data_IF_306876670307
#
_entry.id   IF_306876670307
#
_cell.length_a   1.000
_cell.length_b   1.000
_cell.length_c   1.000
_cell.angle_alpha   90.00
_cell.angle_beta   90.00
_cell.angle_gamma   90.00
#
_symmetry.space_group_name_H-M   'P 1'
#
loop_
_entity.id
_entity.type
_entity.pdbx_description
1 polymer ?
#
# COMPACT_ATOMS: atom_id res chain seq x y z
N UNK A 1 37.73 6.63 -5.18
CA UNK A 1 37.67 7.43 -6.44
C UNK A 1 38.10 8.89 -5.66
N UNK A 2 38.62 8.58 -4.82
CA UNK A 2 39.64 10.23 -4.42
C UNK A 2 38.94 11.37 -4.01
N UNK A 3 37.51 11.48 -3.61
CA UNK A 3 36.99 12.60 -3.11
C UNK A 3 36.45 12.60 -1.26
N UNK A 4 36.78 14.04 -0.98
CA UNK A 4 36.18 14.20 0.95
C UNK A 4 35.14 14.62 0.92
N UNK A 5 34.87 13.90 2.05
CA UNK A 5 33.17 14.46 2.65
C UNK A 5 33.54 15.65 2.95
N UNK A 6 32.68 16.87 2.86
CA UNK A 6 32.54 17.60 3.80
C UNK A 6 32.19 17.55 4.88
N UNK A 7 33.05 17.97 6.57
CA UNK A 7 33.14 17.48 7.88
C UNK A 7 31.28 17.85 8.35
N UNK A 8 30.74 18.82 7.63
CA UNK A 8 29.17 18.85 7.83
C UNK A 8 28.14 18.59 6.62
N UNK A 9 28.29 17.27 6.23
CA UNK A 9 27.80 17.31 5.09
C UNK A 9 26.97 15.50 5.67
N UNK A 10 26.17 14.91 5.38
CA UNK A 10 25.12 13.71 5.11
C UNK A 10 26.00 12.96 4.01
N UNK A 11 25.98 11.67 3.99
CA UNK A 11 26.51 11.11 3.26
C UNK A 11 25.59 11.08 1.91
N UNK A 12 24.13 11.17 1.85
CA UNK A 12 23.77 11.40 0.68
C UNK A 12 23.75 12.74 0.21
N UNK A 13 24.13 13.54 1.11
CA UNK A 13 24.43 15.27 0.50
C UNK A 13 25.82 15.17 -0.44
N UNK A 14 26.80 14.83 0.22
CA UNK A 14 27.74 14.19 -0.09
C UNK A 14 27.66 13.49 -1.73
N UNK A 15 27.43 12.19 -1.89
CA UNK A 15 27.21 11.51 -3.18
C UNK A 15 26.02 12.18 -3.98
N UNK A 16 25.20 13.30 -4.15
CA UNK A 16 24.77 14.09 -4.33
C UNK A 16 26.13 15.41 -5.25
N UNK A 17 26.29 15.97 -4.40
CA UNK A 17 27.64 16.88 -4.22
C UNK A 17 29.04 16.76 -5.47
N UNK A 18 28.83 15.24 -5.53
CA UNK A 18 29.86 14.89 -6.59
C UNK A 18 29.90 14.94 -7.90
N UNK A 19 28.15 15.09 -8.66
CA UNK A 19 27.98 15.21 -9.38
C UNK A 19 28.03 16.68 -9.89
N UNK A 20 28.44 17.74 -8.95
CA UNK A 20 29.06 19.09 -9.03
C UNK A 20 30.13 19.55 -9.16
N UNK A 21 30.76 19.76 -10.61
CA UNK A 21 31.88 19.93 -10.18
C UNK A 21 32.36 21.00 -9.55
N UNK A 22 31.50 22.50 -9.04
CA UNK A 22 31.91 23.18 -8.09
C UNK A 22 31.84 22.34 -6.40
N UNK A 23 31.15 21.73 -6.16
CA UNK A 23 30.95 21.40 -5.11
C UNK A 23 31.73 19.91 -4.96
N UNK A 24 32.22 19.86 -5.47
CA UNK A 24 33.26 18.07 -5.06
C UNK A 24 34.63 18.49 -4.41
N UNK A 25 35.04 18.52 -3.36
CA UNK A 25 36.76 18.44 -2.71
C UNK A 25 37.24 17.07 -3.06
N UNK A 26 38.83 17.50 -3.63
CA UNK A 26 39.56 16.56 -4.14
C UNK A 26 40.59 16.33 -2.55
N UNK A 27 40.09 14.68 -2.60
CA UNK A 27 41.39 14.62 -1.18
C UNK A 27 42.89 14.50 -1.76
N UNK A 28 43.44 15.14 -0.39
CA UNK A 28 45.28 15.78 -1.38
C UNK A 28 45.74 14.50 -1.86
N UNK A 29 46.35 14.47 -2.86
CA UNK A 29 47.47 13.52 -3.49
C UNK A 29 46.44 12.73 -4.30
N UNK A 30 45.47 12.67 -4.67
CA UNK A 30 44.56 11.74 -5.96
C UNK A 30 44.41 12.87 -6.64
N UNK A 31 44.76 13.86 -6.99
CA UNK A 31 44.87 15.29 -8.23
C UNK A 31 44.82 14.43 -9.38
N UNK A 32 45.28 13.45 -9.52
CA UNK A 32 46.14 13.02 -10.97
C UNK A 32 45.00 11.46 -11.42
N UNK A 33 44.40 11.31 -10.65
CA UNK A 33 43.93 9.97 -10.70
C UNK A 33 42.31 10.10 -10.14
N UNK A 34 41.33 11.15 -10.24
CA UNK A 34 40.23 11.40 -9.92
C UNK A 34 39.58 11.18 -11.38
N UNK A 35 38.19 10.40 -11.40
CA UNK A 35 37.39 11.20 -12.36
C UNK A 35 36.90 12.80 -12.77
N UNK A 36 37.01 13.59 -13.79
CA UNK A 36 36.70 15.07 -13.33
C UNK A 36 35.77 15.52 -15.10
N UNK A 37 34.83 14.06 -15.25
CA UNK A 37 33.74 14.80 -15.58
C UNK A 37 32.93 13.56 -15.63
N UNK A 38 31.45 13.93 -16.18
CA UNK A 38 30.44 12.94 -16.30
C UNK A 38 30.96 11.37 -16.62
N UNK A 39 31.59 11.54 -17.55
CA UNK A 39 31.68 10.04 -18.55
C UNK A 39 32.70 9.15 -18.21
N UNK A 40 33.93 9.96 -17.12
CA UNK A 40 35.07 9.30 -16.54
C UNK A 40 34.41 8.76 -15.06
N UNK A 41 33.47 9.30 -14.75
CA UNK A 41 32.43 8.97 -13.65
C UNK A 41 32.10 7.42 -13.65
N UNK A 42 31.25 7.44 -14.90
CA UNK A 42 30.79 6.20 -15.38
C UNK A 42 31.27 5.24 -15.86
N UNK A 43 32.51 5.26 -16.54
CA UNK A 43 33.84 4.38 -16.80
C UNK A 43 34.11 3.98 -15.56
N UNK A 44 34.32 4.58 -14.21
CA UNK A 44 34.82 4.18 -13.25
C UNK A 44 33.44 3.04 -12.14
N UNK A 45 32.43 4.02 -12.23
CA UNK A 45 31.46 2.73 -12.47
C UNK A 45 31.38 1.32 -12.49
N UNK A 46 31.38 1.61 -14.28
CA UNK A 46 31.33 0.54 -15.18
C UNK A 46 32.41 -0.52 -14.49
N UNK A 47 33.67 -0.01 -14.40
CA UNK A 47 35.03 -1.22 -14.11
C UNK A 47 34.89 -1.51 -12.62
N UNK A 48 34.18 -0.66 -11.75
CA UNK A 48 33.88 -1.33 -10.25
C UNK A 48 33.45 -2.49 -10.29
N UNK A 49 33.86 -3.04 -8.80
CA UNK A 49 33.30 -4.55 -7.85
C UNK A 49 31.97 -4.32 -7.94
N UNK A 50 31.22 -2.97 -7.62
CA UNK A 50 29.88 -2.41 -7.15
C UNK A 50 28.88 -3.05 -8.71
N UNK A 51 29.56 -2.70 -9.70
CA UNK A 51 28.40 -2.93 -10.99
C UNK A 51 29.24 -4.66 -11.27
N UNK A 52 30.28 -4.87 -10.84
CA UNK A 52 30.21 -6.59 -11.34
C UNK A 52 29.50 -7.41 -10.33
N UNK A 53 29.20 -7.04 -9.19
CA UNK A 53 27.75 -7.75 -8.19
C UNK A 53 26.70 -7.46 -8.66
N UNK A 54 26.43 -6.05 -8.63
CA UNK A 54 25.10 -5.47 -9.20
C UNK A 54 24.27 -6.40 -10.36
N UNK A 55 25.67 -6.94 -11.21
CA UNK A 55 25.19 -7.45 -12.67
C UNK A 55 25.18 -8.86 -11.80
N UNK A 56 25.80 -9.61 -10.74
CA UNK A 56 25.56 -10.99 -10.74
C UNK A 56 24.34 -10.98 -9.99
N UNK A 57 23.89 -10.20 -8.78
CA UNK A 57 22.62 -10.09 -8.30
C UNK A 57 21.54 -9.86 -9.03
N UNK A 58 21.41 -9.07 -10.24
CA UNK A 58 20.42 -8.91 -11.37
C UNK A 58 20.42 -10.66 -12.02
N UNK A 59 21.43 -11.32 -12.69
CA UNK A 59 21.25 -12.42 -12.73
C UNK A 59 20.90 -13.54 -12.14
N UNK A 60 21.16 -13.57 -10.84
CA UNK A 60 20.34 -14.28 -10.09
C UNK A 60 19.18 -14.25 -9.58
N UNK A 61 18.77 -12.75 -9.49
CA UNK A 61 17.72 -12.63 -9.08
C UNK A 61 16.28 -12.84 -10.24
N UNK A 62 16.94 -12.54 -11.70
CA UNK A 62 16.07 -13.18 -13.03
C UNK A 62 16.15 -14.64 -12.68
N UNK A 63 17.35 -15.86 -12.93
CA UNK A 63 17.16 -16.86 -12.54
C UNK A 63 16.03 -17.33 -11.41
N UNK A 64 15.99 -16.83 -10.27
CA UNK A 64 14.89 -17.12 -9.63
C UNK A 64 13.66 -17.35 -9.98
N UNK A 65 13.33 -15.68 -10.76
CA UNK A 65 12.30 -15.05 -11.35
C UNK A 65 11.31 -15.87 -12.40
N UNK A 66 12.23 -16.89 -13.02
CA UNK A 66 12.31 -17.41 -14.18
C UNK A 66 11.54 -18.39 -13.28
N UNK A 67 12.10 -19.29 -12.79
CA UNK A 67 11.48 -20.78 -11.99
C UNK A 67 10.18 -20.45 -10.88
N UNK A 68 9.97 -18.71 -11.01
CA UNK A 68 8.65 -19.15 -10.13
C UNK A 68 8.00 -18.01 -11.21
N UNK A 69 8.06 -17.63 -12.27
CA UNK A 69 7.06 -17.61 -13.72
C UNK A 69 6.75 -19.01 -13.71
N UNK A 70 7.45 -20.14 -14.26
CA UNK A 70 7.36 -21.10 -14.56
C UNK A 70 6.01 -21.86 -13.43
N UNK A 71 6.77 -21.43 -12.21
CA UNK A 71 6.02 -22.39 -11.07
C UNK A 71 4.33 -21.61 -11.23
N UNK A 72 4.09 -20.47 -11.62
CA UNK A 72 3.11 -19.66 -11.64
C UNK A 72 2.23 -20.08 -12.98
N UNK A 73 3.14 -20.34 -13.74
CA UNK A 73 2.17 -20.71 -15.36
C UNK A 73 1.74 -22.09 -15.21
N UNK A 74 2.28 -22.86 -15.01
CA UNK A 74 1.72 -24.66 -14.53
C UNK A 74 0.52 -24.32 -13.22
N UNK A 75 0.80 -23.06 -12.35
CA UNK A 75 -0.53 -23.07 -11.40
C UNK A 75 -1.65 -22.02 -12.00
N UNK A 76 -1.76 -21.85 -12.82
CA UNK A 76 -2.73 -21.33 -13.83
C UNK A 76 -3.46 -22.22 -14.49
N UNK A 77 -4.67 -22.11 -14.52
CA UNK A 77 -5.59 -22.67 -15.22
C UNK A 77 -5.69 -22.06 -16.40
N UNK A 78 -6.10 -22.67 -17.33
CA UNK A 78 -6.78 -22.18 -18.92
C UNK A 78 -7.72 -20.58 -18.38
N UNK A 79 -8.29 -21.16 -17.51
CA UNK A 79 -9.41 -19.63 -17.12
C UNK A 79 -8.74 -18.31 -16.10
N UNK A 80 -7.51 -18.89 -15.85
CA UNK A 80 -7.00 -17.59 -15.29
C UNK A 80 -5.51 -16.66 -16.38
N UNK A 81 -5.42 -17.55 -17.57
CA UNK A 81 -4.30 -16.61 -18.17
C UNK A 81 -5.03 -15.31 -18.75
N UNK A 82 -6.37 -14.99 -18.59
CA UNK A 82 -6.53 -13.79 -19.12
C UNK A 82 -6.94 -12.61 -18.27
N UNK A 83 -6.82 -13.29 -16.55
CA UNK A 83 -7.49 -12.38 -15.64
C UNK A 83 -6.58 -12.01 -14.73
N UNK A 84 -6.91 -10.48 -15.21
CA UNK A 84 -5.54 -9.78 -14.01
C UNK A 84 -5.78 -9.87 -12.28
N UNK A 85 -6.76 -10.61 -12.03
CA UNK A 85 -6.91 -10.53 -10.54
C UNK A 85 -6.78 -12.50 -9.99
N UNK A 86 -6.57 -12.85 -8.93
CA UNK A 86 -5.63 -14.02 -8.33
C UNK A 86 -6.86 -14.38 -7.87
N UNK A 87 -8.42 -14.57 -7.80
CA UNK A 87 -9.42 -15.24 -7.51
C UNK A 87 -10.59 -14.32 -8.18
N UNK A 88 -11.58 -14.98 -8.46
CA UNK A 88 -12.75 -14.25 -9.30
C UNK A 88 -13.41 -13.54 -8.29
N UNK A 89 -14.38 -12.67 -9.02
CA UNK A 89 -15.31 -11.74 -7.81
C UNK A 89 -16.09 -12.17 -7.03
N UNK A 90 -16.62 -13.20 -7.25
CA UNK A 90 -17.73 -13.76 -6.06
C UNK A 90 -16.75 -14.25 -4.88
N UNK A 91 -15.90 -14.71 -5.24
CA UNK A 91 -14.82 -15.15 -4.08
C UNK A 91 -14.24 -14.32 -3.46
N UNK A 92 -13.51 -12.82 -3.94
CA UNK A 92 -13.71 -11.67 -3.69
C UNK A 92 -14.47 -11.45 -2.62
N UNK A 93 -15.79 -10.79 -2.99
CA UNK A 93 -16.85 -10.58 -2.32
C UNK A 93 -17.19 -11.42 -0.72
N UNK A 94 -17.32 -12.93 -1.01
CA UNK A 94 -17.30 -13.78 -0.19
C UNK A 94 -16.92 -13.73 1.12
N UNK A 95 -14.89 -13.61 0.41
CA UNK A 95 -13.78 -13.66 1.96
C UNK A 95 -14.21 -11.90 2.37
N UNK A 96 -14.73 -10.75 1.62
CA UNK A 96 -14.80 -9.82 2.29
C UNK A 96 -15.97 -9.85 3.42
N UNK A 97 -16.84 -10.35 2.91
CA UNK A 97 -18.41 -10.63 3.69
C UNK A 97 -18.42 -11.56 5.05
N UNK A 98 -17.69 -12.78 4.83
CA UNK A 98 -16.29 -13.33 5.88
C UNK A 98 -15.79 -13.01 7.02
N UNK A 99 -14.94 -11.88 6.79
CA UNK A 99 -14.48 -11.41 7.49
C UNK A 99 -14.90 -9.98 8.02
N UNK A 100 -15.73 -9.41 7.49
CA UNK A 100 -17.01 -8.22 8.29
C UNK A 100 -17.86 -8.88 9.09
N UNK A 101 -18.43 -10.34 9.08
CA UNK A 101 -18.81 -10.41 9.50
C UNK A 101 -17.90 -11.06 11.28
N UNK A 102 -16.76 -11.77 10.82
CA UNK A 102 -15.88 -11.26 11.92
C UNK A 102 -15.58 -10.33 13.03
N UNK A 103 -15.50 -9.55 12.23
CA UNK A 103 -15.13 -8.06 12.49
C UNK A 103 -16.32 -7.37 13.55
N UNK A 104 -17.44 -7.78 13.09
CA UNK A 104 -18.72 -7.69 13.52
C UNK A 104 -19.12 -8.54 14.71
N UNK A 105 -18.76 -9.35 15.00
CA UNK A 105 -18.43 -10.56 16.04
C UNK A 105 -17.61 -10.01 17.00
N UNK A 106 -16.38 -9.38 16.75
CA UNK A 106 -15.11 -9.02 17.20
C UNK A 106 -15.62 -7.97 18.43
N UNK A 107 -16.83 -6.64 17.89
CA UNK A 107 -16.81 -5.98 18.13
C UNK A 107 -18.38 -5.85 18.96
N UNK A 108 -18.61 -6.44 19.98
CA UNK A 108 -19.67 -6.38 20.62
C UNK A 108 -20.62 -5.71 21.30
N UNK A 109 -19.51 -4.56 21.52
CA UNK A 109 -20.00 -3.32 22.02
C UNK A 109 -20.83 -2.44 20.51
N UNK A 110 -20.06 -2.29 19.72
CA UNK A 110 -20.82 -1.65 18.78
C UNK A 110 -22.11 -2.00 18.56
N UNK A 111 -22.14 -3.05 18.39
CA UNK A 111 -23.20 -4.13 17.97
C UNK A 111 -24.56 -3.73 18.87
N UNK A 112 -24.11 -3.89 20.08
CA UNK A 112 -25.24 -3.72 21.57
C UNK A 112 -25.57 -2.29 21.12
N UNK A 113 -24.59 -1.37 20.95
CA UNK A 113 -24.97 -0.02 21.46
C UNK A 113 -25.98 0.45 19.82
N UNK A 114 -25.55 0.07 18.54
CA UNK A 114 -26.10 0.14 17.52
C UNK A 114 -27.74 -0.23 17.67
N UNK A 115 -27.75 -1.53 17.97
CA UNK A 115 -29.27 -1.92 17.95
C UNK A 115 -29.83 -1.66 19.36
N UNK A 116 -29.13 -1.56 20.54
CA UNK A 116 -29.76 -0.99 21.58
C UNK A 116 -30.60 0.55 21.40
N UNK A 117 -29.84 1.04 20.62
CA UNK A 117 -30.49 2.56 20.05
C UNK A 117 -31.73 2.58 19.49
N UNK A 118 -31.62 1.68 18.21
CA UNK A 118 -32.70 1.35 17.07
C UNK A 118 -33.99 0.98 18.01
N UNK A 119 -33.80 -0.26 19.19
CA UNK A 119 -34.71 -0.10 20.35
C UNK A 119 -35.39 0.76 20.93
N UNK A 120 -34.52 1.26 21.42
CA UNK A 120 -34.64 2.65 22.26
C UNK A 120 -35.36 3.30 22.03
N UNK A 121 -35.48 3.79 20.51
CA UNK A 121 -35.99 4.97 19.98
C UNK A 121 -36.91 4.17 19.23
N UNK A 122 -37.25 3.04 18.98
CA UNK A 122 -38.26 2.31 18.90
C UNK A 122 -39.26 2.48 20.06
N UNK A 123 -39.08 2.21 21.30
CA UNK A 123 -39.78 2.43 22.55
C UNK A 123 -40.30 3.43 22.89
N UNK A 124 -39.56 4.88 22.71
CA UNK A 124 -39.80 6.08 22.62
C UNK A 124 -40.56 6.76 21.89
N UNK A 125 -40.73 6.11 20.20
CA UNK A 125 -41.63 6.82 19.30
C UNK A 125 -42.75 6.08 19.64
N UNK A 126 -42.88 4.51 19.64
CA UNK A 126 -44.17 3.55 19.97
C UNK A 126 -44.61 4.03 21.28
N UNK A 127 -43.91 4.93 22.33
CA UNK A 127 -45.03 4.88 23.22
C UNK A 127 -45.47 6.42 22.83
N UNK A 128 -45.05 7.37 22.31
CA UNK A 128 -45.78 8.90 21.91
C UNK A 128 -46.67 8.20 21.10
N UNK A 129 -47.26 7.61 20.36
CA UNK A 129 -48.25 7.17 18.92
C UNK A 129 -48.80 5.82 19.65
N UNK A 130 -48.57 5.87 20.62
CA UNK A 130 -49.12 4.04 21.01
C UNK A 130 -51.30 4.13 21.18
N UNK A 131 -51.62 3.47 20.62
CA UNK A 131 -53.05 3.50 20.88
C UNK A 131 -53.60 4.48 20.14
N UNK A 132 -53.20 4.66 18.99
CA UNK A 132 -53.82 6.10 18.12
C UNK A 132 -55.30 5.81 17.70
N UNK A 133 -56.02 6.70 17.87
CA UNK A 133 -57.49 6.49 17.32
C UNK A 133 -57.56 5.93 15.81
N UNK A 134 -59.08 4.96 15.83
CA UNK A 134 -58.86 4.46 14.36
C UNK A 134 -60.21 4.93 13.56
N UNK A 135 -60.08 6.47 13.72
CA UNK A 135 -61.26 7.28 13.12
C UNK A 135 -60.44 8.57 12.32
N UNK A 136 -60.68 9.32 11.63
CA UNK A 136 -60.15 10.26 10.74
C UNK A 136 -58.93 10.72 11.82
N UNK A 137 -59.47 11.53 12.96
CA UNK A 137 -58.92 11.88 14.32
C UNK A 137 -57.44 11.21 14.37
N UNK A 138 -57.20 10.09 13.91
CA UNK A 138 -56.21 9.42 13.85
C UNK A 138 -55.21 9.11 12.69
N UNK A 139 -55.50 9.99 11.73
CA UNK A 139 -54.70 10.29 10.27
C UNK A 139 -53.17 11.10 10.43
N UNK A 140 -53.88 12.15 10.64
CA UNK A 140 -52.05 12.79 11.47
C UNK A 140 -51.56 12.34 12.05
N UNK A 141 -51.69 11.53 13.63
CA UNK A 141 -51.05 11.32 14.00
C UNK A 141 -49.75 9.96 13.40
N UNK A 142 -50.48 8.82 12.74
CA UNK A 142 -50.34 7.98 11.46
C UNK A 142 -49.15 8.83 10.72
N UNK A 143 -49.70 9.46 10.13
CA UNK A 143 -48.45 10.28 8.97
C UNK A 143 -47.31 11.14 9.41
N UNK A 144 -47.47 11.47 10.92
CA UNK A 144 -46.36 11.80 11.43
C UNK A 144 -45.47 11.05 11.94
N UNK A 145 -45.85 9.69 12.63
CA UNK A 145 -44.98 8.16 12.56
C UNK A 145 -44.23 7.92 11.81
N UNK A 146 -44.84 7.69 10.24
CA UNK A 146 -44.52 6.92 9.39
C UNK A 146 -43.07 7.64 8.55
N UNK A 147 -43.13 9.50 8.25
CA UNK A 147 -42.20 10.43 7.71
C UNK A 147 -41.57 11.39 8.58
#
# INVERSE_FOLDING_TARGET
LGFEMPERSTSAGFLTSLSSEHQRKIRPGFEDWIPQNPRAFAEAFRASDQRSSNLLDIAQFESRLYGMIEKRRDAQSSATKTKNYALPFWKQVWILAHRQALVLKGDPQKLVGKWGGVLFEAVVVGSLFFDMPKTSDGVFLRGGVLF
#
